data_IF_373076327333
#
_entry.id   IF_373076327333
#
_cell.length_a   1.000
_cell.length_b   1.000
_cell.length_c   1.000
_cell.angle_alpha   90.00
_cell.angle_beta   90.00
_cell.angle_gamma   90.00
#
_symmetry.space_group_name_H-M   'P 1'
#
loop_
_entity.id
_entity.type
_entity.pdbx_description
1 polymer ?
#
# COMPACT_ATOMS: atom_id res chain seq x y z
N UNK A 1 14.04 -5.64 -18.97
CA UNK A 1 12.70 -4.91 -18.54
C UNK A 1 12.80 -4.21 -17.62
N UNK A 2 13.09 -2.73 -16.95
CA UNK A 2 12.99 -1.71 -16.01
C UNK A 2 11.85 -1.34 -15.23
N UNK A 3 11.93 -1.82 -14.25
CA UNK A 3 10.64 -1.64 -13.20
C UNK A 3 11.36 -0.20 -11.98
N UNK A 4 10.66 0.72 -11.87
CA UNK A 4 10.78 1.48 -11.29
C UNK A 4 9.64 1.28 -10.11
N UNK A 5 9.88 1.11 -8.81
CA UNK A 5 9.52 0.79 -7.62
C UNK A 5 9.00 2.20 -6.56
N UNK A 6 8.07 2.81 -6.67
CA UNK A 6 7.72 4.35 -6.02
C UNK A 6 7.49 4.19 -4.89
N UNK A 7 7.32 2.98 -4.28
CA UNK A 7 6.53 2.61 -2.73
C UNK A 7 7.62 3.28 -1.32
N UNK A 8 7.31 3.54 -0.41
CA UNK A 8 7.99 3.92 1.18
C UNK A 8 9.12 2.71 0.91
N UNK A 9 10.36 3.68 1.71
CA UNK A 9 11.79 2.98 1.35
C UNK A 9 11.90 1.35 1.42
N UNK A 10 11.27 1.23 2.58
CA UNK A 10 11.82 -0.10 3.37
C UNK A 10 10.49 -1.09 2.68
N UNK A 11 9.76 -0.80 2.16
CA UNK A 11 8.61 -1.82 1.09
C UNK A 11 9.10 -1.63 -0.05
N UNK A 12 9.85 -0.62 -0.88
CA UNK A 12 10.59 -0.60 -2.39
C UNK A 12 11.56 -1.64 -2.27
N UNK A 13 12.80 -1.47 -1.18
CA UNK A 13 13.55 -2.12 -1.42
C UNK A 13 13.15 -3.69 -1.34
N UNK A 14 12.48 -4.05 -0.07
CA UNK A 14 12.25 -5.13 -0.30
C UNK A 14 11.81 -6.26 -1.74
N UNK A 15 10.99 -5.33 -2.28
CA UNK A 15 10.12 -5.29 -3.65
C UNK A 15 11.41 -5.50 -4.61
N UNK A 16 11.96 -4.72 -4.68
CA UNK A 16 13.15 -4.46 -5.27
C UNK A 16 14.22 -5.64 -5.41
N UNK A 17 14.77 -5.96 -3.98
CA UNK A 17 15.75 -7.03 -4.02
C UNK A 17 15.41 -8.39 -4.62
N UNK A 18 13.30 -8.43 -4.32
CA UNK A 18 12.79 -9.72 -5.07
C UNK A 18 12.84 -9.84 -6.76
N UNK A 19 12.59 -8.71 -6.88
CA UNK A 19 12.16 -8.13 -8.64
C UNK A 19 14.37 -8.21 -9.22
N UNK A 20 14.83 -8.30 -8.70
CA UNK A 20 16.31 -8.08 -9.11
C UNK A 20 16.88 -9.41 -8.71
N UNK A 21 16.47 -10.64 -7.86
CA UNK A 21 16.53 -11.89 -7.93
C UNK A 21 16.13 -12.54 -9.08
N UNK A 22 14.81 -11.65 -9.16
CA UNK A 22 13.67 -12.50 -10.32
C UNK A 22 14.99 -12.11 -12.08
N UNK A 23 15.79 -11.37 -12.13
CA UNK A 23 16.96 -10.87 -12.92
C UNK A 23 15.87 -9.67 -13.78
N UNK A 24 15.08 -9.21 -12.79
CA UNK A 24 14.94 -7.69 -13.12
C UNK A 24 15.57 -6.02 -12.78
N UNK A 25 16.09 -5.85 -13.83
CA UNK A 25 16.54 -4.43 -14.32
C UNK A 25 15.49 -3.86 -13.13
N UNK A 26 15.33 -3.13 -11.77
CA UNK A 26 15.00 -2.43 -11.05
C UNK A 26 15.54 -0.95 -9.73
N UNK A 27 15.00 0.05 -9.99
CA UNK A 27 15.26 0.84 -8.92
C UNK A 27 14.49 1.61 -7.84
N UNK A 28 14.89 1.45 -6.81
CA UNK A 28 13.46 2.36 -6.07
C UNK A 28 13.99 3.82 -6.01
N UNK A 29 12.45 4.39 -6.37
CA UNK A 29 12.23 5.58 -6.00
C UNK A 29 11.18 5.60 -5.26
N UNK A 30 11.12 6.01 -3.61
CA UNK A 30 10.28 6.38 -2.85
C UNK A 30 10.04 7.60 -3.23
N UNK A 31 8.50 7.62 -3.28
CA UNK A 31 7.59 8.61 -3.77
C UNK A 31 6.81 9.55 -2.21
N UNK A 32 7.01 8.47 -1.35
CA UNK A 32 6.29 8.62 -0.01
C UNK A 32 7.39 8.34 0.96
N UNK A 33 7.40 9.09 2.28
CA UNK A 33 7.98 8.79 3.55
C UNK A 33 6.63 8.68 4.41
N UNK A 34 6.82 7.82 5.81
CA UNK A 34 5.71 6.99 7.10
C UNK A 34 6.34 7.81 7.76
N UNK A 35 5.93 9.06 8.23
CA UNK A 35 5.94 9.67 9.43
C UNK A 35 5.00 9.21 10.92
N UNK A 36 5.96 8.86 12.24
CA UNK A 36 4.92 8.27 13.03
C UNK A 36 4.91 9.73 13.94
N UNK A 37 3.39 9.34 14.34
CA UNK A 37 2.88 10.44 15.26
C UNK A 37 3.02 9.60 16.33
N UNK A 38 3.58 10.45 17.59
CA UNK A 38 3.41 10.01 18.95
C UNK A 38 1.88 10.49 19.00
N UNK A 39 1.07 9.25 20.00
CA UNK A 39 -0.24 9.05 20.76
C UNK A 39 0.05 8.70 21.67
N UNK A 40 -0.55 9.64 22.71
CA UNK A 40 -1.33 9.31 24.13
C UNK A 40 -0.96 8.21 24.96
N UNK A 41 -0.77 7.85 25.90
CA UNK A 41 -1.42 6.59 26.73
C UNK A 41 -2.29 6.23 26.89
N UNK A 42 -3.48 7.24 26.76
CA UNK A 42 -5.06 6.77 26.71
C UNK A 42 -5.69 6.19 25.60
N UNK A 43 -4.56 5.70 24.83
CA UNK A 43 -4.98 4.55 23.96
C UNK A 43 -4.51 3.14 24.41
N UNK A 44 -4.09 2.98 25.61
CA UNK A 44 -3.88 1.65 26.14
C UNK A 44 -5.08 1.58 27.20
N UNK A 45 -6.48 2.29 26.77
CA UNK A 45 -7.36 2.02 28.07
C UNK A 45 -8.73 1.30 27.48
N UNK A 46 -8.51 0.88 26.19
CA UNK A 46 -9.09 0.43 25.28
C UNK A 46 -9.36 -1.29 25.75
N UNK A 47 -10.39 -1.82 25.42
CA UNK A 47 -10.77 -3.69 25.63
C UNK A 47 -10.25 -3.84 24.00
N UNK A 48 -10.59 -3.49 22.63
CA UNK A 48 -10.63 -3.52 21.17
C UNK A 48 -9.82 -3.09 20.83
N UNK A 49 -8.71 -3.35 19.29
CA UNK A 49 -8.10 -2.29 19.07
C UNK A 49 -8.03 -2.62 17.41
N UNK A 50 -8.64 -1.95 16.29
CA UNK A 50 -8.79 -1.95 14.60
C UNK A 50 -7.53 -1.47 14.40
N UNK A 51 -6.36 -2.43 13.37
CA UNK A 51 -5.48 -1.85 12.69
C UNK A 51 -5.67 -1.87 11.40
N UNK A 52 -5.53 -0.23 10.62
CA UNK A 52 -6.29 -0.19 9.33
C UNK A 52 -5.31 -0.07 7.91
N UNK A 53 -3.73 -0.73 8.87
CA UNK A 53 -2.58 -1.15 7.85
C UNK A 53 -1.46 -1.66 8.89
N UNK A 54 -0.46 -2.42 8.10
CA UNK A 54 0.82 -2.55 8.79
C UNK A 54 1.73 -1.06 9.15
N UNK A 55 1.29 0.24 8.67
CA UNK A 55 2.17 1.32 9.44
C UNK A 55 2.05 1.63 10.32
N UNK A 56 0.03 1.36 10.70
CA UNK A 56 -0.34 1.96 11.92
C UNK A 56 -0.19 0.78 12.92
N UNK A 57 0.28 -0.64 12.72
CA UNK A 57 1.30 -1.46 13.64
C UNK A 57 2.33 -0.82 13.94
N UNK A 58 3.11 -0.87 13.14
CA UNK A 58 4.46 -0.62 13.70
C UNK A 58 4.54 1.04 13.96
N UNK A 59 3.54 1.53 13.72
CA UNK A 59 3.88 2.85 14.38
C UNK A 59 3.13 3.07 16.13
N UNK A 60 2.38 2.22 16.56
CA UNK A 60 2.04 2.15 18.18
C UNK A 60 3.01 1.33 18.47
N UNK A 61 3.52 0.24 17.93
CA UNK A 61 4.21 -1.07 18.78
C UNK A 61 5.75 0.14 18.70
N UNK A 62 6.05 0.95 18.19
CA UNK A 62 7.17 1.72 17.75
C UNK A 62 7.25 2.43 19.16
N UNK A 63 6.46 2.61 20.06
CA UNK A 63 6.09 3.51 20.89
C UNK A 63 5.84 2.55 22.30
N UNK A 64 4.58 1.34 22.09
CA UNK A 64 4.14 0.82 23.23
C UNK A 64 5.05 -0.67 22.66
N UNK A 65 4.62 -1.34 24.15
CA UNK A 65 5.33 -2.53 24.26
C UNK A 65 3.85 -3.67 23.96
N UNK A 66 4.41 -4.62 22.48
CA UNK A 66 2.93 -5.67 22.25
C UNK A 66 2.21 -6.60 23.27
N UNK A 67 2.94 -6.60 24.28
CA UNK A 67 2.81 -7.65 25.62
C UNK A 67 1.50 -6.59 26.12
N UNK A 68 1.24 -5.77 26.16
CA UNK A 68 0.07 -4.82 26.59
C UNK A 68 -1.46 -5.13 25.82
N UNK A 69 -0.91 -5.98 24.70
CA UNK A 69 -2.39 -5.53 23.73
C UNK A 69 -2.45 -7.36 24.16
N UNK A 70 -1.82 -8.41 24.92
CA UNK A 70 -2.04 -10.11 24.31
C UNK A 70 -3.37 -10.04 25.09
N UNK A 71 -3.97 -9.54 26.23
CA UNK A 71 -4.93 -10.28 26.68
C UNK A 71 -6.71 -8.81 25.61
N UNK A 72 -5.88 -8.30 24.75
CA UNK A 72 -7.07 -7.17 24.02
C UNK A 72 -7.93 -8.39 22.83
N UNK A 73 -8.57 -7.53 22.52
CA UNK A 73 -9.46 -8.19 21.29
C UNK A 73 -8.82 -7.38 19.95
N UNK A 74 -8.15 -8.04 19.17
CA UNK A 74 -7.14 -7.07 18.24
C UNK A 74 -7.89 -7.84 16.81
N UNK A 75 -8.46 -6.71 16.12
CA UNK A 75 -8.51 -6.84 14.41
C UNK A 75 -7.93 -5.90 13.73
N UNK A 76 -7.78 -6.27 12.42
CA UNK A 76 -7.18 -5.48 10.99
C UNK A 76 -8.22 -5.86 9.99
N UNK A 77 -8.01 -5.12 9.00
CA UNK A 77 -8.98 -4.82 8.20
C UNK A 77 -8.52 -5.54 7.14
N UNK A 78 -7.15 -6.32 6.94
CA UNK A 78 -7.50 -7.77 6.68
C UNK A 78 -5.86 -8.30 6.37
N UNK A 79 -5.71 -9.69 5.63
CA UNK A 79 -4.57 -10.30 6.13
C UNK A 79 -3.14 -9.75 6.10
N UNK A 80 -2.78 -9.21 5.27
CA UNK A 80 -1.44 -8.12 5.39
C UNK A 80 -0.91 -7.48 6.30
N UNK A 81 -2.22 -6.97 7.19
CA UNK A 81 -2.02 -6.12 8.69
C UNK A 81 -2.10 -7.29 9.68
N UNK A 82 -2.93 -8.16 9.52
CA UNK A 82 -2.88 -9.25 10.81
C UNK A 82 -1.50 -10.25 10.47
N UNK A 83 -0.69 -10.49 9.64
CA UNK A 83 0.53 -11.06 9.38
C UNK A 83 1.33 -10.26 9.88
N UNK A 84 1.49 -8.72 9.97
CA UNK A 84 2.08 -7.66 10.53
C UNK A 84 2.01 -7.64 12.39
N UNK A 85 0.93 -7.96 12.34
CA UNK A 85 0.71 -7.99 14.11
C UNK A 85 1.04 -9.59 14.31
N UNK A 86 1.22 -10.39 13.91
CA UNK A 86 1.84 -11.99 14.43
C UNK A 86 3.25 -12.12 14.12
N UNK A 87 4.12 -10.98 13.93
CA UNK A 87 5.28 -10.71 13.89
C UNK A 87 5.54 -10.11 15.21
N UNK A 88 4.80 -9.76 15.93
CA UNK A 88 4.75 -9.33 17.62
C UNK A 88 4.36 -10.00 18.16
N UNK A 89 3.62 -11.37 17.96
CA UNK A 89 3.19 -12.27 18.95
C UNK A 89 1.88 -11.74 19.05
N UNK A 90 0.71 -11.11 18.49
CA UNK A 90 -0.34 -10.81 18.52
C UNK A 90 -1.28 -11.52 17.13
N UNK A 91 -1.94 -12.46 17.72
CA UNK A 91 -3.19 -12.78 16.43
C UNK A 91 -4.54 -11.54 16.33
N UNK A 92 -4.99 -11.68 15.23
CA UNK A 92 -5.89 -10.45 15.27
C UNK A 92 -6.91 -11.32 14.20
N UNK A 93 -8.33 -10.77 13.92
CA UNK A 93 -9.59 -11.23 13.38
C UNK A 93 -9.55 -10.20 12.58
N UNK A 94 -9.77 -10.56 11.05
CA UNK A 94 -9.94 -9.85 9.56
C UNK A 94 -10.86 -10.73 9.06
N UNK A 95 -11.66 -9.96 8.19
CA UNK A 95 -12.15 -10.58 7.29
C UNK A 95 -11.67 -10.91 5.93
N UNK A 96 -12.42 -12.01 5.19
CA UNK A 96 -11.77 -12.88 4.24
C UNK A 96 -11.67 -11.84 2.81
N UNK A 97 -12.64 -10.93 3.22
CA UNK A 97 -12.61 -9.55 1.64
C UNK A 97 -11.88 -8.74 2.80
N UNK A 98 -10.75 -7.91 2.41
CA UNK A 98 -10.34 -6.82 2.95
C UNK A 98 -11.31 -5.55 3.14
N UNK A 99 -10.59 -5.00 3.90
CA UNK A 99 -11.61 -3.48 4.03
C UNK A 99 -12.59 -2.98 5.14
N UNK A 100 -12.59 -1.59 5.58
CA UNK A 100 -13.34 -1.19 6.90
C UNK A 100 -14.55 -1.52 6.40
N UNK A 101 -15.18 -2.24 5.44
CA UNK A 101 -16.79 -2.24 5.66
C UNK A 101 -16.79 -4.09 6.03
N UNK A 102 -15.74 -5.05 5.11
CA UNK A 102 -15.85 -6.42 5.28
C UNK A 102 -15.36 -6.67 7.09
N UNK A 103 -15.01 -5.77 7.51
CA UNK A 103 -14.27 -5.58 9.17
C UNK A 103 -15.26 -5.34 9.75
N UNK A 104 -16.20 -4.10 9.17
CA UNK A 104 -17.28 -4.06 10.41
C UNK A 104 -18.38 -4.87 10.85
N UNK A 105 -18.56 -5.70 9.50
CA UNK A 105 -20.09 -6.65 9.28
C UNK A 105 -18.94 -7.79 10.15
N UNK A 106 -17.83 -8.17 9.94
CA UNK A 106 -17.15 -9.47 11.21
C UNK A 106 -17.20 -8.60 12.84
N UNK A 107 -17.04 -7.58 12.95
CA UNK A 107 -16.95 -7.05 14.35
C UNK A 107 -18.54 -7.09 14.61
N UNK A 108 -19.57 -6.78 14.33
CA UNK A 108 -20.89 -6.60 14.47
C UNK A 108 -21.58 -8.46 14.26
N UNK A 109 -21.09 -8.85 14.09
CA UNK A 109 -21.50 -10.38 14.25
C UNK A 109 -21.64 -10.88 15.70
N UNK A 110 -20.44 -9.87 16.70
CA UNK A 110 -21.14 -10.31 18.21
C UNK A 110 -21.44 -9.26 18.83
N UNK A 111 -21.90 -9.43 20.49
CA UNK A 111 -22.41 -8.04 20.56
C UNK A 111 -21.18 -7.28 21.27
N UNK A 112 -21.12 -6.14 20.82
CA UNK A 112 -20.31 -5.35 21.62
C UNK A 112 -19.95 -3.81 22.20
N UNK A 113 -21.16 -4.59 23.01
CA UNK A 113 -21.75 -3.32 24.10
C UNK A 113 -21.07 -2.97 25.07
N UNK A 114 -20.01 -4.12 25.64
CA UNK A 114 -19.22 -4.27 27.27
C UNK A 114 -17.91 -3.93 26.47
N UNK A 115 -17.44 -3.34 25.11
CA UNK A 115 -16.15 -3.19 24.25
C UNK A 115 -16.17 -1.51 24.62
N UNK A 116 -14.67 -1.42 24.02
CA UNK A 116 -14.34 -0.46 23.59
C UNK A 116 -13.48 -0.06 22.86
N UNK A 117 -13.62 0.38 21.73
CA UNK A 117 -12.65 0.44 20.76
C UNK A 117 -11.48 1.69 20.03
N UNK A 118 -10.30 1.29 20.13
CA UNK A 118 -9.44 1.91 19.19
C UNK A 118 -9.06 1.96 17.93
N UNK A 119 -9.48 2.80 17.15
CA UNK A 119 -9.27 2.59 15.89
C UNK A 119 -7.79 2.76 15.51
N UNK A 120 -6.73 2.49 15.33
CA UNK A 120 -5.32 2.79 14.90
C UNK A 120 -5.08 2.61 13.32
N UNK A 121 -4.95 4.17 12.98
CA UNK A 121 -5.05 4.50 11.60
C UNK A 121 -3.95 5.46 11.30
N UNK A 122 -3.67 5.84 9.80
CA UNK A 122 -2.71 6.83 9.53
C UNK A 122 -3.78 8.28 9.30
N UNK A 123 -3.32 9.67 9.48
CA UNK A 123 -4.11 10.70 9.45
C UNK A 123 -4.80 10.59 7.92
N UNK A 124 -6.04 11.35 8.24
CA UNK A 124 -7.04 11.22 7.03
C UNK A 124 -7.58 9.69 6.87
N UNK A 125 -7.45 8.87 7.57
CA UNK A 125 -8.16 7.03 7.21
C UNK A 125 -9.27 7.43 7.42
N UNK A 126 -9.86 6.28 6.67
CA UNK A 126 -11.23 6.39 6.48
C UNK A 126 -11.88 6.29 7.56
N UNK A 127 -13.24 7.02 7.90
CA UNK A 127 -13.74 7.11 9.31
C UNK A 127 -14.68 6.03 9.20
N UNK A 128 -15.05 5.03 8.68
CA UNK A 128 -16.30 4.44 8.23
C UNK A 128 -16.42 3.41 10.05
N UNK A 129 -15.25 2.83 10.37
CA UNK A 129 -15.51 2.21 11.34
C UNK A 129 -15.32 2.91 12.79
N UNK A 130 -15.00 4.28 12.77
CA UNK A 130 -15.27 4.68 13.95
C UNK A 130 -16.95 5.53 14.09
N UNK A 131 -17.37 6.23 12.78
CA UNK A 131 -18.10 6.39 12.40
C UNK A 131 -19.71 5.37 12.91
N UNK A 132 -19.35 4.34 12.75
CA UNK A 132 -20.67 3.01 12.70
C UNK A 132 -20.22 2.73 14.34
N UNK A 133 -19.35 1.97 14.66
CA UNK A 133 -19.06 1.50 16.06
C UNK A 133 -19.13 2.49 17.36
N UNK A 134 -19.39 4.00 17.18
CA UNK A 134 -19.55 4.84 18.11
C UNK A 134 -21.03 4.63 18.40
N UNK A 135 -21.75 4.40 16.88
CA UNK A 135 -23.43 4.22 17.49
C UNK A 135 -23.43 3.19 18.49
N UNK A 136 -22.49 2.48 18.88
CA UNK A 136 -23.09 0.90 19.90
C UNK A 136 -22.39 1.57 21.42
N UNK A 137 -21.43 1.39 21.27
CA UNK A 137 -20.25 1.47 22.64
C UNK A 137 -19.17 2.96 21.89
N UNK A 138 -18.45 2.89 23.10
CA UNK A 138 -17.07 3.79 22.61
C UNK A 138 -16.15 3.09 22.02
N UNK A 139 -15.71 4.35 20.74
CA UNK A 139 -14.82 4.08 19.81
C UNK A 139 -14.53 5.64 19.65
N UNK A 140 -12.83 5.95 19.22
CA UNK A 140 -12.32 6.70 19.38
C UNK A 140 -10.95 5.99 18.19
N UNK A 141 -10.60 7.35 18.12
CA UNK A 141 -9.65 7.15 16.24
C UNK A 141 -8.45 7.86 17.17
N UNK A 142 -7.14 7.01 16.51
CA UNK A 142 -5.47 7.91 16.97
C UNK A 142 -4.79 7.31 16.11
N UNK A 143 -4.49 8.67 15.29
CA UNK A 143 -3.81 8.49 14.12
C UNK A 143 -2.48 8.80 14.60
N UNK A 144 -1.86 7.53 14.34
CA UNK A 144 -0.26 7.26 14.33
C UNK A 144 0.47 7.29 13.73
N UNK A 145 0.20 7.72 12.53
CA UNK A 145 1.04 7.73 11.08
C UNK A 145 0.65 8.78 10.28
N UNK A 146 1.88 9.65 9.46
CA UNK A 146 0.97 10.30 8.43
C UNK A 146 1.69 9.82 7.26
N UNK A 147 1.29 9.93 5.75
CA UNK A 147 1.94 9.69 4.73
C UNK A 147 2.66 11.26 4.10
N UNK A 148 4.18 11.89 4.25
CA UNK A 148 4.66 12.80 3.46
C UNK A 148 4.92 12.53 1.77
N UNK A 149 4.50 13.45 1.52
CA UNK A 149 5.72 13.05 0.05
C UNK A 149 6.33 13.67 -0.09
N UNK A 150 7.37 12.94 -0.90
CA UNK A 150 8.82 13.54 -0.82
C UNK A 150 8.76 15.03 -1.66
N UNK A 151 9.47 15.59 -1.90
CA UNK A 151 10.11 16.62 -2.44
C UNK A 151 10.13 16.61 -3.20
N UNK A 152 9.31 17.79 -4.26
CA UNK A 152 9.45 17.61 -5.91
C UNK A 152 11.13 17.60 -6.57
N UNK A 153 11.68 18.81 -5.65
CA UNK A 153 12.86 18.54 -6.04
C UNK A 153 14.54 17.59 -6.01
N UNK A 154 13.96 17.13 -4.61
CA UNK A 154 14.93 15.46 -4.64
C UNK A 154 13.98 14.14 -5.66
N UNK A 155 12.86 14.05 -5.53
CA UNK A 155 12.24 13.66 -6.59
C UNK A 155 12.65 13.75 -7.59
N UNK A 156 12.60 14.65 -8.27
CA UNK A 156 13.13 14.81 -9.93
C UNK A 156 14.36 14.77 -9.70
N UNK A 157 15.18 14.98 -8.93
CA UNK A 157 16.82 14.99 -9.10
C UNK A 157 17.06 13.22 -9.18
N UNK A 158 16.25 12.53 -8.52
CA UNK A 158 16.70 11.30 -8.40
C UNK A 158 15.37 10.97 -9.52
N UNK A 159 14.68 10.62 -10.30
CA UNK A 159 14.20 10.19 -10.87
C UNK A 159 15.01 10.83 -12.68
N UNK A 160 15.47 11.93 -12.57
CA UNK A 160 16.08 12.06 -13.77
C UNK A 160 17.87 11.72 -13.92
N UNK A 161 18.50 11.26 -12.67
CA UNK A 161 19.39 10.80 -12.46
C UNK A 161 19.50 8.94 -13.00
N UNK A 162 18.01 8.45 -12.33
CA UNK A 162 17.61 6.89 -13.60
C UNK A 162 17.66 7.23 -15.00
N UNK A 163 17.05 8.22 -15.64
CA UNK A 163 16.70 8.56 -16.83
C UNK A 163 18.78 8.73 -17.54
N UNK A 164 19.43 9.48 -16.89
CA UNK A 164 20.46 9.61 -17.39
C UNK A 164 21.31 8.59 -17.50
N UNK A 165 20.77 7.54 -16.27
CA UNK A 165 21.83 6.40 -16.60
C UNK A 165 21.33 5.19 -17.39
N UNK A 166 20.31 5.74 -18.20
CA UNK A 166 19.69 5.20 -19.39
C UNK A 166 18.19 4.35 -19.07
N UNK A 167 17.81 4.48 -17.94
CA UNK A 167 16.86 3.72 -16.96
C UNK A 167 15.21 4.71 -17.45
N UNK A 168 14.84 4.04 -18.73
CA UNK A 168 13.56 4.55 -19.16
C UNK A 168 12.65 3.25 -18.41
N UNK A 169 11.96 3.89 -17.63
CA UNK A 169 11.02 2.78 -16.67
C UNK A 169 9.70 2.50 -17.93
N UNK A 170 9.57 0.53 -17.93
CA UNK A 170 8.87 -0.60 -18.66
C UNK A 170 7.15 0.00 -17.97
N UNK A 171 7.59 -0.58 -16.30
CA UNK A 171 6.89 -0.48 -15.46
C UNK A 171 7.27 0.67 -14.52
N UNK A 172 5.96 1.10 -13.61
CA UNK A 172 5.93 1.84 -12.73
C UNK A 172 5.32 1.05 -11.62
N UNK A 173 5.61 0.81 -10.26
CA UNK A 173 4.94 0.15 -9.33
C UNK A 173 4.86 1.19 -8.64
N UNK A 174 3.18 1.45 -8.32
CA UNK A 174 2.45 1.98 -7.38
C UNK A 174 1.63 1.22 -6.49
N UNK A 175 1.53 1.80 -5.45
CA UNK A 175 0.51 0.58 -4.66
C UNK A 175 -0.60 1.42 -4.05
N UNK A 176 -0.41 3.00 -4.05
CA UNK A 176 -1.90 3.68 -3.92
C UNK A 176 -1.92 4.78 -4.76
N UNK A 177 -3.14 5.50 -4.69
CA UNK A 177 -3.33 7.07 -5.26
C UNK A 177 -2.24 7.95 -5.17
N UNK A 178 -2.01 7.54 -3.71
CA UNK A 178 -1.03 8.98 -2.86
C UNK A 178 0.37 8.98 -3.64
N UNK A 179 0.83 7.91 -3.92
CA UNK A 179 2.38 6.96 -4.38
C UNK A 179 2.16 7.99 -5.54
N UNK A 180 1.33 7.59 -6.91
CA UNK A 180 1.11 7.92 -8.02
C UNK A 180 1.20 9.64 -8.00
N UNK A 181 0.55 10.00 -7.14
CA UNK A 181 0.01 11.29 -7.04
C UNK A 181 1.51 12.50 -7.04
N UNK A 182 2.21 11.40 -5.97
CA UNK A 182 3.08 12.11 -4.89
C UNK A 182 4.56 12.08 -6.72
N UNK A 183 4.77 11.05 -7.22
CA UNK A 183 5.70 10.79 -8.07
C UNK A 183 5.01 12.09 -9.27
N UNK A 184 3.57 11.89 -9.87
CA UNK A 184 3.14 12.72 -10.93
C UNK A 184 3.23 14.24 -10.59
N UNK A 185 3.65 14.69 -10.00
CA UNK A 185 4.22 16.21 -9.82
C UNK A 185 5.33 16.63 -9.92
N UNK A 186 6.25 15.53 -10.29
CA UNK A 186 7.65 16.17 -11.39
C UNK A 186 7.66 16.13 -12.43
N UNK A 187 6.22 15.50 -13.11
CA UNK A 187 6.27 15.57 -14.48
C UNK A 187 5.18 16.38 -14.69
N UNK A 188 5.42 17.34 -14.50
CA UNK A 188 5.27 18.96 -14.70
C UNK A 188 6.02 19.77 -15.78
N UNK A 189 7.20 18.99 -14.99
CA UNK A 189 8.83 20.20 -15.44
C UNK A 189 9.17 18.74 -16.54
N UNK A 190 9.12 17.57 -16.16
CA UNK A 190 9.89 16.30 -16.84
C UNK A 190 8.95 15.35 -17.58
N UNK A 191 9.19 14.93 -18.88
CA UNK A 191 8.62 14.41 -19.67
C UNK A 191 8.21 12.76 -19.00
N UNK A 192 7.03 13.01 -19.12
CA UNK A 192 6.33 11.72 -17.92
C UNK A 192 6.69 9.97 -19.17
N UNK A 193 6.84 9.60 -18.69
CA UNK A 193 6.90 7.81 -19.34
C UNK A 193 5.96 7.23 -19.60
N UNK A 194 4.84 7.81 -20.69
CA UNK A 194 3.46 7.32 -20.66
C UNK A 194 3.43 6.11 -21.23
N UNK A 195 4.08 5.89 -21.61
CA UNK A 195 4.17 4.28 -22.31
C UNK A 195 4.34 3.41 -21.08
N UNK A 196 5.09 3.38 -19.98
CA UNK A 196 4.96 3.26 -19.04
C UNK A 196 3.54 2.29 -18.80
N UNK A 197 3.62 0.58 -18.23
CA UNK A 197 2.67 -0.10 -17.30
C UNK A 197 2.47 0.82 -15.69
N UNK A 198 1.48 1.15 -15.70
CA UNK A 198 1.77 1.69 -14.07
C UNK A 198 0.54 0.85 -13.03
N UNK A 199 0.93 0.51 -12.13
CA UNK A 199 0.45 -0.37 -10.94
C UNK A 199 -0.87 0.44 -10.86
N UNK A 200 -2.06 0.03 -10.33
CA UNK A 200 -3.25 0.42 -10.00
C UNK A 200 -3.83 -0.55 -8.73
N UNK A 201 -4.96 0.33 -7.99
CA UNK A 201 -5.02 -0.92 -6.94
C UNK A 201 -6.90 -0.61 -6.80
N UNK A 202 -7.46 0.25 -7.33
CA UNK A 202 -8.94 0.73 -7.56
C UNK A 202 -9.17 1.69 -8.55
N UNK A 203 -10.52 1.16 -9.06
CA UNK A 203 -11.30 2.18 -9.86
C UNK A 203 -11.21 3.40 -9.78
N UNK A 204 -10.75 3.81 -8.56
CA UNK A 204 -10.84 5.58 -8.24
C UNK A 204 -9.29 5.94 -8.80
N UNK A 205 -8.51 4.84 -8.30
CA UNK A 205 -7.29 5.49 -9.05
C UNK A 205 -6.82 5.14 -10.25
N UNK A 206 -7.60 4.12 -11.24
CA UNK A 206 -7.85 4.05 -12.65
C UNK A 206 -7.94 5.43 -13.31
N UNK A 207 -8.85 5.53 -12.68
CA UNK A 207 -9.32 7.15 -13.35
C UNK A 207 -8.54 8.19 -13.01
N UNK A 208 -8.04 8.31 -12.26
CA UNK A 208 -7.03 9.52 -11.84
C UNK A 208 -5.83 9.25 -12.49
N UNK A 209 -5.18 8.04 -12.56
CA UNK A 209 -4.01 7.81 -13.85
C UNK A 209 -4.57 7.94 -15.00
N UNK A 210 -5.16 7.44 -15.38
CA UNK A 210 -5.65 7.96 -16.86
C UNK A 210 -6.05 9.21 -17.11
N UNK A 211 -6.60 9.88 -16.61
CA UNK A 211 -6.72 11.28 -16.59
C UNK A 211 -5.14 12.13 -16.70
N UNK A 212 -4.07 11.60 -16.21
CA UNK A 212 -2.55 12.04 -16.20
C UNK A 212 -1.89 11.92 -17.55
N UNK A 213 -2.87 10.85 -18.51
CA UNK A 213 -2.24 10.32 -19.48
C UNK A 213 -1.53 8.95 -19.92
N UNK A 214 -1.69 8.34 -18.27
CA UNK A 214 -0.65 7.29 -18.12
C UNK A 214 -1.83 5.53 -18.78
N UNK A 215 -2.27 5.23 -19.97
CA UNK A 215 -3.65 4.32 -21.04
C UNK A 215 -2.56 3.04 -20.19
N UNK A 216 -1.73 2.64 -19.83
CA UNK A 216 -1.22 1.54 -19.79
C UNK A 216 -1.38 1.62 -18.06
N UNK A 217 -2.41 0.43 -17.68
CA UNK A 217 -2.29 0.06 -15.95
C UNK A 217 -2.44 -1.76 -15.69
N UNK A 218 -1.89 -2.06 -14.93
CA UNK A 218 -2.20 -3.27 -14.37
C UNK A 218 -2.88 -3.65 -12.43
N UNK A 219 -4.00 -3.59 -12.58
CA UNK A 219 -4.57 -4.12 -11.42
C UNK A 219 -3.88 -5.24 -10.66
N UNK A 220 -3.47 -4.63 -9.58
CA UNK A 220 -2.93 -5.61 -8.58
C UNK A 220 -4.06 -5.58 -7.50
N UNK A 221 -4.46 -6.74 -7.48
CA UNK A 221 -5.78 -6.86 -6.07
C UNK A 221 -5.07 -7.42 -4.96
N UNK A 222 -3.78 -7.85 -4.63
CA UNK A 222 -2.80 -7.79 -3.65
C UNK A 222 -1.59 -7.43 -3.52
N UNK A 223 -1.08 -6.99 -2.56
CA UNK A 223 0.14 -6.10 -2.25
C UNK A 223 1.42 -6.66 -1.62
N UNK A 224 1.25 -7.44 -2.00
CA UNK A 224 1.99 -8.53 -0.89
C UNK A 224 2.81 -8.46 -2.35
N UNK A 225 4.30 -8.52 -2.05
CA UNK A 225 5.61 -8.46 -2.86
C UNK A 225 5.44 -9.66 -3.96
N UNK A 226 4.99 -11.17 -3.63
CA UNK A 226 5.02 -12.10 -4.39
C UNK A 226 3.96 -11.97 -5.46
N UNK A 227 2.51 -11.48 -4.86
CA UNK A 227 1.29 -11.19 -5.99
C UNK A 227 1.85 -9.99 -6.64
N UNK A 228 2.94 -8.90 -6.62
CA UNK A 228 2.83 -8.15 -7.07
C UNK A 228 4.08 -8.31 -8.51
N UNK A 229 4.90 -8.88 -7.81
CA UNK A 229 6.16 -9.93 -8.81
C UNK A 229 5.23 -10.79 -9.52
N UNK A 230 4.13 -11.37 -8.98
CA UNK A 230 3.95 -12.77 -9.87
C UNK A 230 2.59 -11.89 -11.49
N UNK A 231 2.25 -10.60 -10.97
CA UNK A 231 1.28 -9.86 -11.59
C UNK A 231 1.99 -8.89 -12.71
N UNK A 232 2.94 -9.00 -12.49
CA UNK A 232 4.31 -8.35 -13.03
C UNK A 232 4.50 -9.36 -14.61
N UNK A 233 5.12 -10.64 -13.77
CA UNK A 233 5.67 -11.44 -14.56
C UNK A 233 4.16 -11.95 -16.00
N UNK A 234 3.34 -12.27 -15.13
CA UNK A 234 2.03 -12.61 -16.03
C UNK A 234 1.91 -12.10 -17.44
N UNK A 235 1.64 -10.43 -16.89
CA UNK A 235 1.92 -9.56 -18.21
C UNK A 235 2.69 -9.50 -18.84
N UNK A 236 3.51 -9.81 -18.42
CA UNK A 236 5.11 -10.09 -19.77
C UNK A 236 4.87 -10.80 -19.95
N UNK A 237 4.45 -12.27 -19.83
CA UNK A 237 4.64 -13.41 -20.64
C UNK A 237 3.30 -13.75 -21.43
N UNK A 238 2.35 -12.72 -21.30
CA UNK A 238 1.30 -12.81 -22.39
C UNK A 238 1.66 -11.76 -23.08
N UNK A 239 1.85 -10.54 -23.36
CA UNK A 239 2.80 -10.16 -23.97
C UNK A 239 3.47 -10.90 -25.41
N UNK A 240 4.60 -11.30 -24.55
CA UNK A 240 5.32 -12.03 -25.21
C UNK A 240 4.69 -13.04 -26.49
N UNK A 241 3.71 -14.24 -25.87
CA UNK A 241 2.76 -14.48 -26.79
C UNK A 241 2.40 -14.49 -27.64
N UNK A 242 1.58 -13.22 -27.03
CA UNK A 242 0.44 -12.34 -28.77
C UNK A 242 1.63 -11.88 -29.66
N UNK A 243 2.62 -11.29 -29.14
CA UNK A 243 3.90 -10.90 -30.25
C UNK A 243 4.04 -11.87 -30.79
N UNK A 244 4.56 -13.42 -30.27
CA UNK A 244 4.89 -14.79 -31.31
C UNK A 244 3.50 -15.08 -32.54
N UNK A 245 2.87 -14.94 -31.65
CA UNK A 245 1.16 -15.16 -32.79
C UNK A 245 1.05 -14.08 -34.22
N UNK A 246 1.84 -12.70 -33.73
CA UNK A 246 1.66 -12.06 -35.07
C UNK A 246 2.59 -12.28 -35.95
N UNK A 247 3.48 -12.73 -35.63
CA UNK A 247 5.01 -12.95 -35.93
C UNK A 247 5.18 -13.57 -36.98
N UNK A 248 4.13 -14.66 -36.78
CA UNK A 248 4.48 -16.26 -37.12
C UNK A 248 3.53 -16.02 -38.16
N UNK A 249 2.41 -15.19 -38.48
CA UNK A 249 1.34 -14.77 -39.43
C UNK A 249 1.77 -13.75 -40.40
N UNK A 250 2.82 -13.02 -40.35
CA UNK A 250 3.42 -11.89 -40.85
C UNK A 250 4.38 -12.60 -41.92
N UNK A 251 4.80 -13.91 -41.57
CA UNK A 251 5.64 -14.63 -42.36
C UNK A 251 4.74 -15.64 -43.13
N UNK A 252 3.61 -16.06 -43.73
CA UNK A 252 2.66 -16.46 -44.66
C UNK A 252 2.73 -15.77 -45.65
#
# INVERSE_FOLDING_TARGET
MKILVCRPKDDADILSKLLISKGYDTVCLPCINIDYINVESSVLSYTSYIFTSKYAVESLFAQYNPELFHDKKLYSVGQSTAKTLKKYGLDALYPHDHGSQELLKLILEEDVSDDSFAVISGVSGNELLVKEISQLTKCDKFETYQRVFESVAALSQAYLKFIDDGINPDVIVTTSIDIFKSLNRIFGEIVAPRAAIVTITSPKMLKFVNEQGFENTLKLEKLDNNCIYQKIREHIEAKNVTGKKYSARANQ
#
